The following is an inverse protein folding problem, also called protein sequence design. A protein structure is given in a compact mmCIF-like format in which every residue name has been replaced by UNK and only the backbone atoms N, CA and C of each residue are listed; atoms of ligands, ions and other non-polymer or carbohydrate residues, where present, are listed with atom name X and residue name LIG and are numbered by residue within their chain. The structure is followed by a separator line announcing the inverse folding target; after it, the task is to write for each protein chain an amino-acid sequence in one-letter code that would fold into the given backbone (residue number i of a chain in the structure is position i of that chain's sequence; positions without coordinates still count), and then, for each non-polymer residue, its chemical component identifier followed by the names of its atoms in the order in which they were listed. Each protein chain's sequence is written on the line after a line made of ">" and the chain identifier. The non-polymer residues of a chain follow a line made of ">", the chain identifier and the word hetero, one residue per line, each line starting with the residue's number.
data_IF_905861384142
#
_entry.id   IF_905861384142
#
_cell.length_a   1.000
_cell.length_b   1.000
_cell.length_c   1.000
_cell.angle_alpha   90.00
_cell.angle_beta   90.00
_cell.angle_gamma   90.00
#
_symmetry.space_group_name_H-M   'P 1'
#
loop_
_entity.id
_entity.type
_entity.pdbx_description
1 polymer ?
#
# COMPACT_ATOMS: atom_id res chain seq x y z
N UNK A 1 31.68 25.21 -0.51
CA UNK A 1 30.70 26.10 -0.27
C UNK A 1 30.35 26.85 -1.34
N UNK A 2 28.99 27.05 -1.57
CA UNK A 2 27.98 27.74 -1.98
C UNK A 2 26.66 27.65 -1.84
N UNK A 3 26.16 28.97 -0.90
CA UNK A 3 25.14 28.80 -0.27
C UNK A 3 24.09 30.22 -1.07
N UNK A 4 22.90 29.82 -0.78
CA UNK A 4 21.58 30.51 -0.99
C UNK A 4 20.71 30.22 -1.92
N UNK A 5 19.66 30.51 -2.45
CA UNK A 5 18.62 30.74 -1.93
C UNK A 5 17.11 30.54 -1.68
N UNK A 6 16.13 30.52 -0.33
CA UNK A 6 14.65 29.78 -0.64
C UNK A 6 14.05 30.55 -1.84
N UNK A 7 13.60 29.69 -2.28
CA UNK A 7 11.87 29.61 -3.55
C UNK A 7 10.92 28.27 -2.74
N UNK A 8 10.12 28.51 -2.78
CA UNK A 8 8.87 27.67 -2.58
C UNK A 8 8.77 26.43 -4.15
N UNK A 9 10.13 26.04 -4.72
CA UNK A 9 9.21 25.09 -5.69
C UNK A 9 10.34 24.22 -5.35
N UNK A 10 10.12 22.32 -4.51
CA UNK A 10 10.72 21.41 -4.63
C UNK A 10 9.78 20.53 -4.41
N UNK A 11 9.72 20.16 -5.90
CA UNK A 11 9.65 18.73 -6.32
C UNK A 11 10.15 18.07 -6.98
N UNK A 12 11.26 18.94 -7.95
CA UNK A 12 12.49 17.93 -8.84
C UNK A 12 13.32 18.08 -8.55
N UNK A 13 14.76 17.50 -8.22
CA UNK A 13 15.91 18.01 -8.73
C UNK A 13 15.99 17.48 -10.21
N UNK A 14 16.38 18.41 -10.85
CA UNK A 14 16.72 18.37 -12.39
C UNK A 14 18.42 18.51 -12.53
N UNK A 15 19.05 18.03 -12.97
CA UNK A 15 20.32 18.01 -13.68
C UNK A 15 20.26 17.84 -14.91
N UNK A 16 20.12 18.34 -15.80
CA UNK A 16 20.14 18.16 -16.88
C UNK A 16 21.44 18.31 -18.00
N UNK A 17 21.76 17.27 -18.39
CA UNK A 17 23.06 17.02 -19.24
C UNK A 17 22.62 15.83 -20.45
N UNK A 18 21.99 15.66 -21.27
CA UNK A 18 21.84 14.80 -22.31
C UNK A 18 19.79 14.46 -22.07
N UNK A 19 19.14 14.35 -23.64
CA UNK A 19 18.03 13.84 -23.57
C UNK A 19 17.03 12.82 -22.27
N UNK A 20 17.86 12.31 -21.47
CA UNK A 20 17.55 11.35 -20.53
C UNK A 20 16.40 12.14 -19.36
N UNK A 21 15.52 11.61 -18.71
CA UNK A 21 15.02 12.72 -17.39
C UNK A 21 14.70 11.22 -16.51
N UNK A 22 14.79 11.73 -15.55
CA UNK A 22 14.43 10.88 -14.48
C UNK A 22 13.73 11.50 -13.20
N UNK A 23 11.88 10.58 -13.60
CA UNK A 23 11.32 11.31 -12.81
C UNK A 23 11.41 10.10 -11.12
N UNK A 24 11.51 10.56 -10.21
CA UNK A 24 11.17 9.98 -8.81
C UNK A 24 9.91 10.38 -7.93
N UNK A 25 9.10 9.69 -7.91
CA UNK A 25 7.88 9.84 -6.73
C UNK A 25 8.39 9.66 -5.48
N UNK A 26 8.60 11.08 -4.95
CA UNK A 26 9.31 11.23 -3.60
C UNK A 26 8.31 10.82 -2.23
N UNK A 27 8.01 9.78 -1.98
CA UNK A 27 6.66 9.57 -1.00
C UNK A 27 6.99 9.61 0.29
N UNK A 28 8.45 9.52 0.49
CA UNK A 28 9.01 9.81 2.12
C UNK A 28 8.26 11.18 2.78
N UNK A 29 7.77 12.05 2.38
CA UNK A 29 6.99 13.28 2.54
C UNK A 29 5.45 13.14 2.62
N UNK A 30 4.64 11.80 2.64
CA UNK A 30 3.52 11.01 2.07
C UNK A 30 2.85 11.49 3.94
N UNK A 31 2.07 12.28 4.39
CA UNK A 31 1.50 12.10 5.87
C UNK A 31 2.83 12.64 7.43
N UNK A 32 3.64 13.53 6.58
CA UNK A 32 4.17 13.71 7.54
C UNK A 32 5.85 13.15 8.04
N UNK A 33 6.22 13.92 8.79
CA UNK A 33 7.88 13.25 8.92
C UNK A 33 8.05 12.05 9.97
N UNK A 34 6.59 11.21 10.49
CA UNK A 34 6.04 10.35 11.46
C UNK A 34 5.68 9.05 10.61
N UNK A 35 4.91 9.04 9.58
CA UNK A 35 4.93 8.29 8.70
C UNK A 35 6.02 8.08 7.15
N UNK A 36 6.15 8.63 6.50
CA UNK A 36 7.10 8.67 5.29
C UNK A 36 6.90 7.71 4.20
N UNK A 37 5.92 7.28 4.04
CA UNK A 37 5.54 6.37 2.77
C UNK A 37 3.87 6.12 2.37
N UNK A 38 3.89 5.27 0.95
CA UNK A 38 3.06 5.05 0.35
C UNK A 38 1.82 4.77 1.48
N UNK A 39 2.02 3.73 1.92
CA UNK A 39 1.20 2.39 2.59
C UNK A 39 0.39 3.22 3.94
N UNK A 40 0.86 4.86 3.71
CA UNK A 40 -0.40 5.01 4.55
C UNK A 40 -1.62 5.49 4.18
N UNK A 41 -2.05 5.45 3.03
CA UNK A 41 -3.13 5.59 1.72
C UNK A 41 -4.29 4.55 2.21
N UNK A 42 -3.68 3.34 2.45
CA UNK A 42 -4.52 2.16 2.06
C UNK A 42 -5.11 1.76 3.09
N UNK A 43 -5.05 1.86 4.28
CA UNK A 43 -5.60 1.42 5.54
C UNK A 43 -6.82 2.23 5.54
N UNK A 44 -6.85 3.76 5.58
CA UNK A 44 -7.50 5.13 6.20
C UNK A 44 -8.79 5.11 5.05
N UNK A 45 -8.14 4.64 4.13
CA UNK A 45 -9.27 4.63 2.66
C UNK A 45 -10.14 3.53 2.76
N UNK A 46 -10.23 2.17 3.35
CA UNK A 46 -10.65 1.07 3.67
C UNK A 46 -11.35 1.05 4.88
N UNK A 47 -11.10 2.03 6.12
CA UNK A 47 -11.72 1.97 7.16
C UNK A 47 -12.89 3.21 6.53
N UNK A 48 -12.47 3.86 5.93
CA UNK A 48 -13.49 4.72 5.56
C UNK A 48 -14.52 4.56 4.54
N UNK A 49 -14.13 3.38 3.72
CA UNK A 49 -15.26 2.64 2.78
C UNK A 49 -16.05 1.67 4.01
N UNK A 50 -15.41 0.78 5.21
CA UNK A 50 -16.06 0.84 6.33
C UNK A 50 -17.16 1.02 6.59
N UNK A 51 -16.48 2.47 7.34
CA UNK A 51 -17.77 3.26 7.99
C UNK A 51 -18.80 4.06 7.20
N UNK A 52 -18.58 4.24 5.98
CA UNK A 52 -19.40 4.28 4.54
C UNK A 52 -20.44 3.82 4.67
N UNK A 53 -19.98 2.30 4.31
CA UNK A 53 -21.10 0.98 3.96
C UNK A 53 -21.73 0.94 5.23
N UNK A 54 -21.21 0.66 6.61
CA UNK A 54 -21.76 0.58 7.70
C UNK A 54 -23.03 1.89 8.65
N UNK A 55 -22.93 2.87 7.94
CA UNK A 55 -23.98 4.43 7.97
C UNK A 55 -24.98 4.30 6.73
N UNK A 56 -24.29 3.26 5.74
CA UNK A 56 -25.27 3.23 4.25
C UNK A 56 -26.72 2.25 4.79
N UNK A 57 -25.90 1.15 4.75
CA UNK A 57 -26.92 0.09 5.55
C UNK A 57 -27.82 0.45 6.46
N UNK A 58 -27.42 1.31 7.23
CA UNK A 58 -28.19 1.31 8.76
C UNK A 58 -29.32 3.11 8.32
N UNK A 59 -29.28 3.47 7.32
CA UNK A 59 -29.72 5.17 6.96
C UNK A 59 -30.02 5.26 5.48
N UNK A 60 -29.71 4.43 4.78
CA UNK A 60 -29.47 4.83 3.37
C UNK A 60 -28.98 5.75 3.07
N UNK A 61 -28.01 6.69 3.84
CA UNK A 61 -26.97 8.06 3.15
C UNK A 61 -25.95 7.31 3.22
N UNK A 62 -24.85 8.16 1.83
CA UNK A 62 -24.06 7.91 1.78
C UNK A 62 -22.77 9.16 2.50
N UNK A 63 -22.29 8.92 3.39
CA UNK A 63 -21.49 10.25 4.53
C UNK A 63 -20.30 10.13 3.47
N UNK A 64 -20.18 11.49 3.81
CA UNK A 64 -18.62 12.22 2.78
C UNK A 64 -17.41 11.85 4.17
N UNK A 65 -16.19 11.53 3.71
CA UNK A 65 -15.11 11.52 4.74
C UNK A 65 -15.15 12.64 5.76
N UNK A 66 -15.71 14.09 5.70
CA UNK A 66 -16.14 14.86 6.52
C UNK A 66 -17.05 14.60 7.36
N UNK A 67 -17.97 14.25 6.68
CA UNK A 67 -19.07 13.92 8.13
C UNK A 67 -18.95 12.74 9.12
N UNK A 68 -17.80 11.69 8.44
CA UNK A 68 -17.77 10.62 9.36
C UNK A 68 -16.75 10.98 10.60
N UNK A 69 -16.14 12.36 10.00
CA UNK A 69 -15.11 12.59 11.58
C UNK A 69 -16.08 13.67 12.17
N UNK A 70 -17.35 14.24 12.29
CA UNK A 70 -18.13 14.77 13.05
C UNK A 70 -19.32 13.57 13.64
N UNK A 71 -19.79 14.27 15.02
CA UNK A 71 -20.70 13.21 16.00
C UNK A 71 -21.64 13.26 14.98
N UNK A 72 -22.18 13.31 14.11
CA UNK A 72 -23.43 13.07 13.36
C UNK A 72 -23.47 11.58 12.86
N UNK A 73 -22.70 10.72 12.70
CA UNK A 73 -22.91 9.15 12.72
C UNK A 73 -21.99 8.45 13.44
N UNK A 74 -22.43 9.30 14.74
CA UNK A 74 -21.51 8.57 16.34
C UNK A 74 -21.81 7.71 16.63
N UNK A 75 -23.10 7.29 16.65
CA UNK A 75 -23.89 6.14 17.34
C UNK A 75 -24.01 4.85 16.38
N UNK A 76 -23.26 5.27 14.77
CA UNK A 76 -23.38 3.99 14.21
C UNK A 76 -21.50 3.50 14.07
N UNK A 77 -20.60 4.45 13.77
CA UNK A 77 -19.40 4.39 13.38
C UNK A 77 -18.17 4.02 15.14
N UNK A 78 -18.91 4.49 16.49
CA UNK A 78 -17.93 3.68 17.74
C UNK A 78 -18.32 2.53 17.99
N UNK A 79 -19.15 1.59 17.21
CA UNK A 79 -19.36 0.35 17.23
C UNK A 79 -18.73 -0.35 16.18
N UNK A 80 -18.31 0.26 15.41
CA UNK A 80 -17.38 -0.82 14.34
C UNK A 80 -15.92 -0.68 14.89
N UNK A 81 -15.44 -1.85 14.81
CA UNK A 81 -14.02 -2.47 15.26
C UNK A 81 -13.38 -2.49 14.15
N UNK A 82 -11.76 -2.32 13.94
CA UNK A 82 -11.44 -3.06 12.96
C UNK A 82 -9.83 -3.76 13.52
N UNK A 83 -9.31 -4.70 13.32
CA UNK A 83 -8.37 -5.43 13.32
C UNK A 83 -7.76 -5.46 11.97
N UNK A 84 -5.88 -5.61 12.82
CA UNK A 84 -4.93 -5.36 11.13
C UNK A 84 -3.99 -6.16 12.33
N UNK A 85 -2.86 -6.82 10.92
CA UNK A 85 -1.97 -7.69 11.73
C UNK A 85 -0.74 -6.58 11.05
N UNK A 86 0.50 -6.70 11.94
CA UNK A 86 1.65 -5.71 11.33
C UNK A 86 2.65 -6.04 11.54
N UNK A 87 3.79 -6.42 10.89
CA UNK A 87 4.92 -6.73 11.14
C UNK A 87 5.75 -5.96 11.87
N UNK A 88 7.01 -5.75 13.01
CA UNK A 88 8.20 -4.63 12.57
C UNK A 88 8.80 -5.01 11.92
N UNK A 89 8.54 -5.24 10.29
CA UNK A 89 9.72 -5.58 9.39
C UNK A 89 10.60 -6.55 9.17
N UNK A 90 10.04 -7.60 9.16
CA UNK A 90 10.68 -8.57 8.38
C UNK A 90 11.90 -9.26 8.11
N UNK A 91 12.69 -9.76 9.02
CA UNK A 91 14.30 -9.69 9.22
C UNK A 91 14.70 -11.02 10.01
N UNK A 92 14.72 -12.14 10.07
CA UNK A 92 14.75 -12.93 11.28
C UNK A 92 16.07 -13.13 11.61
N UNK A 93 16.18 -12.44 12.70
CA UNK A 93 17.21 -12.54 13.99
C UNK A 93 16.92 -11.56 14.21
N UNK A 94 15.99 -10.26 14.87
CA UNK A 94 16.26 -9.05 14.92
C UNK A 94 14.79 -8.42 15.13
N UNK A 95 14.01 -9.23 14.86
CA UNK A 95 12.42 -8.42 14.27
C UNK A 95 11.67 -8.82 15.20
N UNK A 96 11.14 -8.19 16.40
CA UNK A 96 10.04 -7.94 17.39
C UNK A 96 9.98 -6.43 16.91
N UNK A 97 8.30 -6.51 16.52
CA UNK A 97 7.44 -5.00 16.82
C UNK A 97 7.99 -4.16 18.08
N UNK A 98 8.75 -2.99 18.07
CA UNK A 98 9.55 -2.65 18.70
C UNK A 98 8.62 -2.11 19.80
N UNK A 99 8.76 -1.62 21.16
CA UNK A 99 8.07 -1.17 22.08
C UNK A 99 7.71 0.02 21.45
N UNK A 100 8.21 0.84 21.22
CA UNK A 100 8.82 2.54 20.53
C UNK A 100 6.78 1.89 19.58
N UNK A 101 7.22 1.27 18.75
CA UNK A 101 6.28 1.29 17.35
C UNK A 101 4.59 0.75 18.09
N UNK A 102 4.89 -0.17 19.07
CA UNK A 102 3.64 -0.92 19.76
C UNK A 102 2.80 0.66 20.47
N UNK A 103 4.06 1.19 21.40
CA UNK A 103 3.43 2.17 22.33
C UNK A 103 2.10 3.38 21.63
N UNK A 104 3.68 3.90 20.35
CA UNK A 104 2.78 5.17 19.33
C UNK A 104 1.31 4.59 18.84
N UNK A 105 1.41 2.62 18.82
CA UNK A 105 -0.52 2.47 18.18
C UNK A 105 -1.03 2.36 19.51
N UNK A 106 -0.86 2.40 20.52
CA UNK A 106 -1.29 2.48 21.68
C UNK A 106 -1.42 4.12 22.15
N UNK A 107 -1.19 5.04 21.75
CA UNK A 107 -1.32 6.19 22.19
C UNK A 107 -2.59 6.94 21.17
N UNK A 108 -2.61 6.03 20.13
CA UNK A 108 -3.96 6.42 18.69
C UNK A 108 -4.74 5.98 20.37
N UNK A 109 -5.10 5.00 20.46
CA UNK A 109 -6.03 4.76 21.97
C UNK A 109 -6.42 3.03 20.94
N UNK A 110 -5.72 2.36 20.46
CA UNK A 110 -5.28 1.01 20.18
C UNK A 110 -5.18 0.53 21.05
N UNK A 111 -5.83 -0.92 21.07
CA UNK A 111 -5.44 -2.36 21.50
C UNK A 111 -4.38 -2.93 21.16
N UNK A 112 -3.13 -2.79 21.32
CA UNK A 112 -2.14 -3.69 21.13
C UNK A 112 -1.72 -5.35 21.42
N UNK A 113 -2.04 -6.24 20.60
CA UNK A 113 -2.01 -7.63 20.92
C UNK A 113 -0.51 -8.15 20.46
N UNK A 114 0.31 -8.56 21.50
CA UNK A 114 1.29 -9.67 20.99
C UNK A 114 1.14 -11.02 20.64
N UNK A 115 1.11 -11.52 19.38
CA UNK A 115 1.14 -12.88 19.13
C UNK A 115 2.55 -13.39 18.79
N UNK A 116 2.67 -14.74 19.63
CA UNK A 116 4.01 -15.42 19.46
C UNK A 116 4.01 -16.15 18.26
N UNK A 117 5.06 -16.01 17.34
CA UNK A 117 5.42 -16.84 15.81
C UNK A 117 5.65 -15.11 14.80
N UNK A 118 5.68 -15.75 13.86
CA UNK A 118 5.98 -14.82 12.67
C UNK A 118 4.90 -14.37 12.22
N UNK A 119 4.67 -13.42 11.12
CA UNK A 119 4.13 -12.67 10.39
C UNK A 119 2.46 -13.49 10.28
N UNK A 120 2.70 -14.63 9.71
CA UNK A 120 0.94 -15.60 9.28
C UNK A 120 0.86 -15.96 10.58
N UNK A 121 1.37 -16.07 11.85
CA UNK A 121 0.90 -15.82 12.80
C UNK A 121 0.15 -15.15 13.53
N UNK A 122 0.28 -14.08 13.39
CA UNK A 122 -0.66 -12.28 13.72
C UNK A 122 -1.86 -12.48 12.61
N UNK A 123 -1.22 -12.34 11.70
CA UNK A 123 -2.51 -12.55 9.90
C UNK A 123 -3.85 -13.81 10.67
N UNK A 124 -3.48 -15.10 10.61
CA UNK A 124 -4.31 -15.47 11.22
C UNK A 124 -5.06 -15.23 12.47
N UNK A 125 -4.47 -15.04 13.56
CA UNK A 125 -5.12 -14.68 14.98
C UNK A 125 -6.37 -13.03 14.67
N UNK A 126 -5.61 -12.44 14.04
CA UNK A 126 -6.26 -10.90 13.56
C UNK A 126 -7.75 -11.71 12.63
N UNK A 127 -7.53 -12.26 11.86
CA UNK A 127 -8.96 -12.99 10.81
C UNK A 127 -9.52 -13.41 11.97
N UNK A 128 -9.37 -14.49 13.03
CA UNK A 128 -10.22 -15.28 13.60
C UNK A 128 -10.51 -14.28 14.96
N UNK A 129 -9.95 -13.22 15.48
CA UNK A 129 -10.28 -11.92 16.29
C UNK A 129 -11.28 -11.53 15.85
N UNK A 130 -11.63 -11.20 14.47
CA UNK A 130 -12.34 -10.53 13.48
C UNK A 130 -13.13 -11.60 13.31
N UNK A 131 -13.45 -12.35 12.75
CA UNK A 131 -14.65 -13.45 12.70
C UNK A 131 -15.03 -13.97 13.74
N UNK A 132 -14.80 -14.04 15.27
CA UNK A 132 -15.33 -14.05 16.83
C UNK A 132 -16.16 -13.27 17.24
N UNK A 133 -15.41 -12.10 16.75
CA UNK A 133 -16.26 -10.78 17.07
C UNK A 133 -16.92 -9.76 16.27
N UNK A 134 -17.09 -10.34 14.81
CA UNK A 134 -17.61 -9.38 14.12
C UNK A 134 -16.57 -8.09 13.74
N UNK A 135 -15.56 -8.03 13.94
CA UNK A 135 -14.78 -7.23 13.50
C UNK A 135 -14.51 -6.98 11.96
N UNK A 136 -14.03 -5.89 11.66
CA UNK A 136 -13.36 -6.11 9.77
C UNK A 136 -11.53 -6.08 10.11
N UNK A 137 -11.38 -7.38 9.38
CA UNK A 137 -9.66 -7.39 9.51
C UNK A 137 -9.70 -6.67 8.29
N UNK A 138 -8.46 -5.54 8.27
CA UNK A 138 -8.01 -4.83 7.30
C UNK A 138 -6.62 -5.30 7.39
N UNK A 139 -6.56 -5.45 5.71
CA UNK A 139 -4.84 -5.65 5.29
C UNK A 139 -4.68 -5.69 3.46
N UNK A 140 -3.28 -5.03 3.26
CA UNK A 140 -3.41 -4.87 1.70
C UNK A 140 -2.99 -5.66 0.79
N UNK A 141 -3.38 -7.31 1.62
CA UNK A 141 -2.90 -8.57 0.93
C UNK A 141 -4.53 -9.54 0.69
N UNK A 142 -4.43 -9.93 -0.06
CA UNK A 142 -5.76 -11.07 0.09
C UNK A 142 -5.71 -12.47 0.34
N UNK A 143 -6.14 -13.48 0.69
CA UNK A 143 -5.87 -14.44 1.00
C UNK A 143 -7.35 -15.76 0.26
N UNK A 144 -7.14 -16.62 0.12
CA UNK A 144 -8.53 -17.78 -0.19
C UNK A 144 -9.61 -17.40 0.19
N UNK A 145 -9.11 -17.77 1.71
CA UNK A 145 -10.07 -17.56 2.98
C UNK A 145 -10.58 -16.30 3.40
N UNK A 146 -9.72 -14.71 2.56
CA UNK A 146 -10.46 -13.93 3.56
C UNK A 146 -10.37 -13.13 1.78
N UNK A 147 -11.62 -13.49 1.12
CA UNK A 147 -12.47 -12.76 -0.23
C UNK A 147 -13.35 -11.73 0.17
N UNK A 148 -12.67 -10.59 0.52
CA UNK A 148 -13.87 -9.47 0.35
C UNK A 148 -13.36 -7.88 -0.13
N UNK A 149 -13.98 -7.28 -0.67
CA UNK A 149 -13.35 -6.09 -1.19
C UNK A 149 -12.61 -4.84 -0.12
N UNK A 150 -12.04 -5.57 0.61
CA UNK A 150 -11.38 -4.74 1.73
C UNK A 150 -9.62 -4.59 1.25
N UNK A 151 -9.31 -5.73 0.87
CA UNK A 151 -8.01 -5.34 0.27
C UNK A 151 -7.72 -4.87 -1.24
N UNK A 152 -8.74 -4.70 -2.11
CA UNK A 152 -9.37 -4.08 -2.95
C UNK A 152 -9.35 -2.60 -3.05
N UNK A 153 -10.20 -2.23 -1.42
CA UNK A 153 -10.33 -0.73 -1.24
C UNK A 153 -9.01 -0.67 -0.90
N UNK A 154 -7.85 -1.02 -0.66
CA UNK A 154 -6.68 -0.69 0.44
C UNK A 154 -5.57 -0.89 -0.74
N UNK A 155 -5.89 -1.02 -1.91
CA UNK A 155 -4.67 -1.40 -3.11
C UNK A 155 -5.53 0.11 -3.95
N UNK A 156 -6.79 0.12 -4.18
CA UNK A 156 -7.28 1.43 -5.13
C UNK A 156 -6.64 2.29 -4.57
N UNK A 157 -6.43 2.74 -2.78
CA UNK A 157 -6.19 4.05 -2.83
C UNK A 157 -4.38 4.07 -3.29
N UNK A 158 -3.59 3.38 -3.48
CA UNK A 158 -2.72 3.46 -4.42
C UNK A 158 -2.49 4.22 -5.51
N UNK A 159 -3.78 4.46 -5.99
CA UNK A 159 -4.05 5.12 -7.32
C UNK A 159 -3.68 6.67 -7.03
N UNK A 160 -3.94 7.38 -6.22
CA UNK A 160 -3.68 8.45 -5.58
C UNK A 160 -2.38 8.52 -6.03
N UNK A 161 -1.33 7.87 -5.24
CA UNK A 161 0.44 7.79 -5.65
C UNK A 161 0.73 8.08 -7.38
N UNK A 162 -0.31 7.31 -8.17
CA UNK A 162 -0.05 7.13 -9.52
C UNK A 162 -0.46 8.46 -10.13
N UNK A 163 -1.96 8.87 -9.56
CA UNK A 163 -2.21 10.11 -10.44
C UNK A 163 -1.45 10.94 -9.87
N UNK A 164 -1.53 11.14 -8.70
CA UNK A 164 -0.30 12.52 -8.62
C UNK A 164 0.88 12.85 -9.30
N UNK A 165 1.60 11.26 -9.58
CA UNK A 165 2.56 11.33 -10.29
C UNK A 165 2.47 11.55 -11.94
N UNK A 166 1.51 11.12 -12.35
CA UNK A 166 1.45 11.11 -13.80
C UNK A 166 0.59 12.70 -13.97
N UNK A 167 -0.08 13.45 -13.00
CA UNK A 167 0.09 14.89 -13.56
C UNK A 167 1.53 15.70 -13.13
N UNK A 168 2.26 15.13 -13.08
CA UNK A 168 3.44 15.68 -12.38
C UNK A 168 4.42 15.21 -13.82
N UNK A 169 4.31 14.59 -14.44
CA UNK A 169 4.70 14.19 -15.64
C UNK A 169 4.51 15.03 -16.70
N UNK A 170 5.32 16.17 -17.49
CA UNK A 170 5.11 17.54 -18.58
C UNK A 170 4.25 16.61 -19.81
N UNK A 171 5.19 15.25 -20.15
CA UNK A 171 4.82 14.83 -21.36
C UNK A 171 4.63 13.40 -21.49
N UNK A 172 3.59 12.46 -20.84
CA UNK A 172 3.65 11.34 -20.10
C UNK A 172 3.99 9.97 -21.48
N UNK A 173 3.42 10.38 -22.78
CA UNK A 173 3.71 9.10 -24.00
C UNK A 173 5.21 9.40 -24.40
N UNK A 174 5.97 10.64 -23.05
CA UNK A 174 7.67 10.45 -23.60
C UNK A 174 7.97 9.30 -22.23
N UNK A 175 7.10 8.67 -21.27
CA UNK A 175 8.10 8.35 -20.68
C UNK A 175 8.19 6.37 -21.65
N UNK A 176 9.56 6.08 -21.46
CA UNK A 176 9.85 5.05 -21.89
C UNK A 176 9.99 3.78 -21.17
N UNK A 177 10.31 3.97 -19.98
CA UNK A 177 10.29 3.52 -18.53
C UNK A 177 10.06 3.52 -17.21
N UNK A 178 9.01 2.56 -16.90
CA UNK A 178 8.69 2.37 -15.74
C UNK A 178 9.04 1.25 -14.96
N UNK A 179 10.04 1.88 -13.80
CA UNK A 179 10.64 0.83 -12.40
C UNK A 179 10.02 1.32 -11.19
N UNK A 180 9.34 -0.20 -10.72
CA UNK A 180 8.89 -0.22 -9.94
C UNK A 180 8.71 -1.38 -8.80
N UNK A 181 8.95 -1.16 -7.68
CA UNK A 181 9.37 -2.45 -6.76
C UNK A 181 7.76 -3.62 -6.73
N UNK A 182 8.59 -4.71 -6.13
CA UNK A 182 7.27 -5.90 -6.60
C UNK A 182 7.53 -6.86 -4.60
N UNK A 183 6.24 -6.33 -4.48
CA UNK A 183 6.23 -7.27 -3.05
C UNK A 183 5.07 -8.08 -3.44
N UNK A 184 3.79 -8.27 -2.99
CA UNK A 184 2.69 -9.03 -3.37
C UNK A 184 2.32 -8.22 -4.98
N UNK A 185 2.45 -7.33 -4.76
CA UNK A 185 2.12 -6.46 -6.75
C UNK A 185 1.02 -5.62 -6.80
N UNK A 186 0.62 -5.06 -5.40
CA UNK A 186 -0.40 -3.78 -5.17
C UNK A 186 0.08 -2.82 -6.02
N UNK A 187 1.11 -1.92 -5.55
CA UNK A 187 1.47 -1.00 -5.96
C UNK A 187 1.85 -1.01 -7.65
N UNK A 188 2.45 -1.98 -7.97
CA UNK A 188 2.87 -2.60 -9.22
C UNK A 188 1.42 -2.23 -10.00
N UNK A 189 0.17 -3.23 -9.82
CA UNK A 189 -0.74 -3.35 -10.36
C UNK A 189 -1.23 -1.81 -10.27
N UNK A 190 -1.67 -1.06 -9.93
CA UNK A 190 -1.88 0.44 -9.64
C UNK A 190 -1.36 1.27 -10.44
N UNK A 191 0.06 0.85 -10.36
CA UNK A 191 1.14 1.89 -11.78
C UNK A 191 1.01 1.59 -12.67
N UNK A 192 0.61 -0.19 -13.14
CA UNK A 192 -0.02 -0.18 -14.18
C UNK A 192 -0.87 0.13 -14.86
N UNK A 193 -1.76 0.05 -14.09
CA UNK A 193 -3.49 0.49 -14.57
C UNK A 193 -3.46 2.05 -14.78
N UNK A 194 -2.80 2.68 -14.16
CA UNK A 194 -2.97 4.39 -13.77
C UNK A 194 -2.09 4.32 -15.26
N UNK A 195 -1.00 4.29 -15.65
CA UNK A 195 -0.53 4.09 -17.43
C UNK A 195 -0.93 3.59 -18.11
N UNK A 196 -1.72 2.88 -18.19
CA UNK A 196 -3.14 2.12 -19.21
C UNK A 196 -4.13 3.01 -19.42
N UNK A 197 -4.67 3.69 -18.46
CA UNK A 197 -5.64 4.19 -18.72
C UNK A 197 -5.40 5.52 -18.79
N UNK A 198 -4.38 6.63 -18.68
CA UNK A 198 -3.81 7.63 -19.27
C UNK A 198 -3.39 7.63 -20.94
N UNK A 199 -3.14 5.98 -20.56
CA UNK A 199 -2.21 6.19 -22.58
C UNK A 199 -3.28 4.96 -22.72
N UNK A 200 -4.63 4.87 -22.70
CA UNK A 200 -5.63 3.83 -23.62
C UNK A 200 -5.30 4.08 -25.06
N UNK A 201 -5.25 5.38 -25.53
CA UNK A 201 -5.26 5.60 -27.05
C UNK A 201 -3.73 5.11 -27.81
N UNK A 202 -2.90 4.90 -26.56
CA UNK A 202 -1.47 4.08 -27.19
C UNK A 202 -1.04 2.96 -27.51
N UNK A 203 -0.54 2.50 -28.67
CA UNK A 203 -0.26 1.21 -29.00
C UNK A 203 0.36 0.48 -28.34
N UNK A 204 0.02 -1.19 -27.65
CA UNK A 204 1.13 -1.37 -27.05
C UNK A 204 2.66 -1.65 -27.05
N UNK A 205 2.92 -1.41 -28.34
CA UNK A 205 4.35 -1.09 -29.25
C UNK A 205 4.93 -0.07 -28.49
N UNK A 206 4.47 1.25 -28.19
CA UNK A 206 4.84 2.28 -27.50
C UNK A 206 4.89 2.66 -26.29
N UNK A 207 3.89 2.00 -25.87
CA UNK A 207 3.84 1.77 -23.62
C UNK A 207 5.08 1.54 -23.14
N UNK A 208 5.23 2.22 -22.28
CA UNK A 208 6.47 2.31 -21.44
C UNK A 208 7.19 1.13 -21.66
N UNK A 209 7.81 0.70 -21.50
CA UNK A 209 8.72 -1.08 -20.67
C UNK A 209 8.61 -0.77 -19.14
N UNK A 210 7.47 -1.21 -18.68
CA UNK A 210 7.44 -1.84 -17.19
C UNK A 210 8.60 -2.92 -16.82
N UNK A 211 9.70 -2.66 -15.29
CA UNK A 211 10.73 -2.90 -15.27
C UNK A 211 9.99 -3.28 -13.22
N UNK A 212 9.67 -4.51 -13.17
CA UNK A 212 9.31 -4.90 -11.59
C UNK A 212 11.01 -5.81 -11.16
N UNK A 213 10.79 -4.92 -9.46
CA UNK A 213 11.75 -4.99 -8.78
C UNK A 213 11.89 -5.69 -7.56
N UNK A 214 12.26 -7.13 -7.62
CA UNK A 214 12.07 -7.87 -6.30
C UNK A 214 13.47 -8.43 -5.62
N UNK A 215 13.40 -8.69 -4.47
CA UNK A 215 14.79 -9.29 -3.76
C UNK A 215 14.66 -11.19 -4.50
N UNK A 216 16.12 -11.18 -4.61
CA UNK A 216 15.87 -12.89 -5.35
C UNK A 216 15.64 -13.50 -4.00
N UNK A 217 15.33 -12.87 -2.62
CA UNK A 217 15.05 -14.46 -1.52
C UNK A 217 13.58 -14.11 -1.67
N UNK A 218 12.53 -13.04 -1.94
CA UNK A 218 11.35 -13.30 -2.37
C UNK A 218 10.54 -13.08 -3.32
N UNK A 219 10.95 -13.37 -4.41
CA UNK A 219 10.31 -12.95 -5.89
C UNK A 219 9.88 -13.82 -6.41
N UNK A 220 8.16 -13.27 -5.56
CA UNK A 220 6.59 -14.21 -6.24
C UNK A 220 6.20 -13.34 -7.29
N UNK A 221 6.72 -12.47 -7.79
CA UNK A 221 5.59 -12.45 -9.21
C UNK A 221 6.58 -12.86 -9.94
N UNK A 222 8.16 -12.66 -10.27
CA UNK A 222 9.09 -13.29 -11.33
C UNK A 222 8.78 -14.78 -11.73
N UNK A 223 8.83 -15.65 -10.26
CA UNK A 223 8.43 -16.92 -10.18
C UNK A 223 6.73 -17.04 -10.94
N UNK A 224 5.90 -16.32 -10.95
CA UNK A 224 5.26 -16.47 -11.16
C UNK A 224 4.77 -15.99 -12.76
N UNK A 225 5.56 -15.02 -13.05
CA UNK A 225 5.70 -14.80 -14.41
C UNK A 225 6.26 -15.90 -15.24
N UNK A 226 7.40 -16.03 -14.94
CA UNK A 226 7.96 -17.91 -15.50
C UNK A 226 7.29 -19.15 -15.68
N UNK A 227 6.28 -19.28 -14.84
CA UNK A 227 5.20 -20.11 -14.41
C UNK A 227 4.50 -20.01 -15.38
N UNK A 228 3.80 -19.00 -15.69
CA UNK A 228 2.36 -18.65 -16.59
C UNK A 228 1.34 -18.61 -15.26
N UNK A 229 1.25 -19.18 -14.23
CA UNK A 229 0.54 -19.04 -12.66
C UNK A 229 1.22 -18.66 -11.48
N UNK A 230 0.09 -17.90 -11.01
CA UNK A 230 0.32 -17.93 -9.26
C UNK A 230 1.24 -17.92 -8.42
N UNK A 231 2.77 -18.83 -8.28
CA UNK A 231 3.53 -19.40 -7.39
C UNK A 231 3.86 -18.76 -6.20
N UNK A 232 4.55 -19.01 -5.09
CA UNK A 232 4.83 -18.80 -4.14
C UNK A 232 6.16 -18.74 -4.43
N UNK A 233 7.02 -17.87 -3.80
CA UNK A 233 8.44 -17.65 -4.09
C UNK A 233 9.21 -18.95 -3.45
N UNK A 234 10.08 -19.27 -3.62
CA UNK A 234 10.75 -20.33 -3.17
C UNK A 234 12.43 -19.99 -2.42
N UNK A 235 12.33 -18.54 -2.24
CA UNK A 235 13.20 -18.06 -1.75
C UNK A 235 13.16 -17.81 -0.29
N UNK A 236 14.38 -17.40 1.03
CA UNK A 236 13.84 -17.66 1.76
C UNK A 236 13.38 -16.62 2.70
N UNK A 237 13.05 -15.80 2.19
CA UNK A 237 12.33 -14.50 2.31
C UNK A 237 13.05 -13.17 3.55
N UNK A 238 14.30 -13.65 3.48
CA UNK A 238 15.49 -13.13 4.40
C UNK A 238 16.26 -11.83 2.98
N UNK A 239 15.58 -10.74 3.57
CA UNK A 239 16.27 -9.38 2.75
C UNK A 239 16.04 -8.14 3.92
N UNK A 240 17.08 -7.49 3.50
CA UNK A 240 17.52 -5.89 3.89
C UNK A 240 15.94 -5.21 2.94
N UNK A 241 15.50 -5.46 1.89
CA UNK A 241 14.58 -4.63 1.67
C UNK A 241 13.20 -4.84 1.74
N UNK A 242 12.94 -4.37 4.06
CA UNK A 242 11.62 -4.74 4.43
C UNK A 242 10.22 -3.98 3.58
N UNK A 243 9.37 -4.97 3.49
CA UNK A 243 8.33 -4.36 3.22
C UNK A 243 7.56 -5.05 1.44
N UNK A 244 9.28 -5.52 1.08
CA UNK A 244 9.32 -7.00 -0.50
C UNK A 244 9.34 -8.24 0.09
N UNK A 245 9.67 -8.31 1.23
CA UNK A 245 9.53 -9.26 2.09
C UNK A 245 8.44 -10.29 1.89
N UNK A 246 7.69 -10.56 0.21
CA UNK A 246 6.44 -11.30 0.10
C UNK A 246 6.61 -12.77 -0.39
N UNK A 247 5.77 -13.52 0.17
CA UNK A 247 5.81 -15.16 0.26
C UNK A 247 4.73 -15.30 -1.52
N UNK A 248 3.74 -14.65 -1.69
CA UNK A 248 3.35 -14.42 -2.99
C UNK A 248 2.56 -13.61 -3.58
N UNK A 249 2.36 -13.46 -4.29
CA UNK A 249 1.65 -12.10 -5.07
C UNK A 249 -0.15 -12.18 -4.36
N UNK A 250 -0.66 -10.87 -4.58
CA UNK A 250 -2.04 -10.78 -3.87
C UNK A 250 -2.98 -11.30 -5.22
N UNK A 251 -4.05 -12.12 -4.69
CA UNK A 251 -5.04 -12.35 -5.82
C UNK A 251 -5.67 -11.53 -6.27
N UNK A 252 -5.68 -9.88 -5.48
CA UNK A 252 -6.59 -8.45 -6.01
C UNK A 252 -5.70 -7.41 -6.61
N UNK A 253 -4.43 -8.40 -7.03
CA UNK A 253 -3.24 -7.43 -7.53
C UNK A 253 -3.34 -7.63 -9.05
#
# INVERSE_FOLDING_TARGET
>A
MAFLRHSNASRFSIQAQTEAAVFVKDESKRSGADLCSFKDLGAPYAVYKILADEVYTKTGAQPSSAELRTPKYRDITQRVTVCVATDGNQGRELAHVSEGRADRIKELGAVVIRVDGEYEASVSRAKEDARMNGWFFVSSTSWSDFDNDIPQHVMSAYIVVVEEALDLIPVLDRITHVIVCGGVGSITAAIFQGFYTRLDDTPPSEMPRFIVVEPSEADCLLQSAKAGEVRKSEGSLRTFMAGLACRAPSPAA
#
